data_IF_469865876707
#
_entry.id   IF_469865876707
#
_cell.length_a   1.000
_cell.length_b   1.000
_cell.length_c   1.000
_cell.angle_alpha   90.00
_cell.angle_beta   90.00
_cell.angle_gamma   90.00
#
_symmetry.space_group_name_H-M   'P 1'
#
loop_
_entity.id
_entity.type
_entity.pdbx_description
1 polymer ?
#
# COMPACT_ATOMS: atom_id res chain seq x y z
N UNK A 1 -16.59 -25.20 -3.32
CA UNK A 1 -15.97 -24.52 -2.46
C UNK A 1 -16.76 -22.93 -3.38
N UNK A 2 -17.65 -22.56 -2.65
CA UNK A 2 -18.59 -21.07 -3.23
C UNK A 2 -16.94 -19.94 -3.49
N UNK A 3 -16.60 -19.69 -4.43
CA UNK A 3 -16.00 -18.56 -4.76
C UNK A 3 -16.51 -17.32 -4.42
N UNK A 4 -15.86 -16.61 -3.24
CA UNK A 4 -15.97 -15.45 -2.59
C UNK A 4 -15.72 -14.36 -3.64
N UNK A 5 -17.05 -13.65 -4.27
CA UNK A 5 -16.35 -12.77 -5.48
C UNK A 5 -15.97 -11.81 -4.37
N UNK A 6 -14.86 -11.28 -4.89
CA UNK A 6 -14.28 -10.21 -3.61
C UNK A 6 -15.21 -9.14 -3.82
N UNK A 7 -15.75 -8.58 -2.65
CA UNK A 7 -16.44 -7.21 -2.83
C UNK A 7 -15.56 -6.31 -2.45
N UNK A 8 -16.24 -4.78 -2.88
CA UNK A 8 -15.61 -3.45 -2.81
C UNK A 8 -15.07 -3.32 -1.40
N UNK A 9 -13.22 -3.04 -1.51
CA UNK A 9 -12.99 -2.65 -0.21
C UNK A 9 -13.65 -1.40 0.64
N UNK A 10 -14.33 -1.01 -0.49
CA UNK A 10 -14.85 0.52 0.38
C UNK A 10 -16.19 0.80 1.05
N UNK A 11 -16.73 0.08 0.47
CA UNK A 11 -18.18 -0.15 0.85
C UNK A 11 -18.77 -1.49 1.14
N UNK A 12 -18.14 -2.60 0.55
CA UNK A 12 -18.96 -4.42 0.63
C UNK A 12 -19.53 -4.56 -0.33
N UNK A 13 -20.21 -3.69 -1.79
CA UNK A 13 -20.73 -3.96 -2.75
C UNK A 13 -19.99 -4.96 -3.47
N UNK A 14 -20.75 -5.23 -4.48
CA UNK A 14 -20.06 -6.13 -5.72
C UNK A 14 -19.12 -5.34 -6.33
N UNK A 15 -18.06 -5.96 -6.78
CA UNK A 15 -16.78 -4.66 -8.19
C UNK A 15 -17.85 -4.74 -9.50
N UNK A 16 -17.81 -3.93 -9.53
CA UNK A 16 -18.09 -3.54 -11.35
C UNK A 16 -16.88 -4.01 -11.95
N UNK A 17 -17.19 -4.81 -13.27
CA UNK A 17 -15.54 -5.06 -14.31
C UNK A 17 -14.85 -3.79 -14.27
N UNK A 18 -15.60 -2.89 -14.94
CA UNK A 18 -14.93 -1.71 -15.27
C UNK A 18 -13.94 -0.60 -14.19
N UNK A 19 -14.55 -1.38 -12.98
CA UNK A 19 -14.32 -0.24 -12.08
C UNK A 19 -13.34 -1.21 -10.70
N UNK A 20 -12.97 -2.66 -10.90
CA UNK A 20 -12.18 -3.08 -10.18
C UNK A 20 -11.31 -2.34 -9.59
N UNK A 21 -10.59 -2.66 -8.38
CA UNK A 21 -11.05 -3.13 -7.38
C UNK A 21 -12.63 -3.34 -6.73
N UNK A 22 -12.54 -1.71 -7.34
CA UNK A 22 -13.45 -1.15 -6.60
C UNK A 22 -15.65 -1.51 -7.29
N UNK A 23 -16.67 -1.00 -6.65
CA UNK A 23 -17.92 -0.88 -7.33
C UNK A 23 -18.33 0.09 -8.60
N UNK A 24 -17.34 1.32 -8.14
CA UNK A 24 -18.11 2.46 -8.93
C UNK A 24 -16.86 3.50 -9.17
N UNK A 25 -16.55 4.58 -10.29
CA UNK A 25 -15.63 5.62 -9.91
C UNK A 25 -15.84 6.13 -8.67
N UNK A 26 -16.53 6.33 -7.88
CA UNK A 26 -17.14 7.37 -6.77
C UNK A 26 -15.98 6.37 -5.33
N UNK A 27 -16.29 4.92 -5.54
CA UNK A 27 -15.58 4.29 -4.40
C UNK A 27 -14.30 4.73 -4.96
N UNK A 28 -13.14 4.70 -6.20
CA UNK A 28 -11.94 4.86 -6.46
C UNK A 28 -11.71 5.95 -5.51
N UNK A 29 -12.38 7.22 -6.02
CA UNK A 29 -12.07 8.63 -5.57
C UNK A 29 -11.99 8.85 -4.15
N UNK A 30 -12.98 7.90 -3.73
CA UNK A 30 -12.30 8.05 -2.27
C UNK A 30 -11.43 7.22 -1.68
N UNK A 31 -10.78 5.90 -2.10
CA UNK A 31 -10.08 5.55 -2.01
C UNK A 31 -8.89 6.35 -2.04
N UNK A 32 -8.55 6.58 -3.04
CA UNK A 32 -7.88 8.12 -3.36
C UNK A 32 -7.41 8.89 -2.47
N UNK A 33 -8.50 9.53 -1.87
CA UNK A 33 -8.61 10.88 -0.91
C UNK A 33 -8.23 10.04 0.55
N UNK A 34 -8.63 9.16 0.85
CA UNK A 34 -7.70 8.22 1.87
C UNK A 34 -6.28 8.34 1.69
N UNK A 35 -5.54 7.86 0.23
CA UNK A 35 -4.52 8.43 0.58
C UNK A 35 -3.85 9.42 0.23
N UNK A 36 -4.35 10.42 0.02
CA UNK A 36 -3.73 11.84 0.18
C UNK A 36 -3.85 12.03 1.75
N UNK A 37 -4.75 11.78 2.47
CA UNK A 37 -5.04 12.01 4.06
C UNK A 37 -4.32 11.00 4.59
N UNK A 38 -3.34 10.51 4.24
CA UNK A 38 -2.10 9.75 4.77
C UNK A 38 -3.25 8.55 5.99
N UNK A 39 -4.31 8.07 5.44
CA UNK A 39 -5.04 7.10 5.67
C UNK A 39 -4.53 5.83 5.83
N UNK A 40 -3.49 5.17 5.03
CA UNK A 40 -2.64 4.09 4.28
C UNK A 40 -1.61 4.10 4.42
N UNK A 41 -0.97 5.11 6.20
CA UNK A 41 0.46 5.43 6.66
C UNK A 41 1.23 4.19 7.42
N UNK A 42 2.03 3.43 7.41
CA UNK A 42 2.37 2.46 7.92
C UNK A 42 3.04 3.50 9.36
N UNK A 43 2.77 3.02 10.89
CA UNK A 43 3.40 3.60 12.06
C UNK A 43 4.81 3.30 12.07
N UNK A 44 5.29 4.26 12.37
CA UNK A 44 6.55 4.47 12.34
C UNK A 44 6.77 3.68 13.42
N UNK A 45 7.96 2.59 13.84
CA UNK A 45 8.34 2.16 15.15
C UNK A 45 9.30 2.88 15.52
N UNK A 46 8.94 2.95 16.89
CA UNK A 46 10.56 3.67 17.65
C UNK A 46 11.92 3.57 17.03
N UNK A 47 12.69 3.59 16.48
CA UNK A 47 13.85 3.52 15.97
C UNK A 47 14.40 3.45 17.84
N UNK A 48 14.63 2.34 18.39
CA UNK A 48 15.41 2.37 19.47
C UNK A 48 16.89 2.23 18.30
N UNK A 49 17.93 3.24 19.27
CA UNK A 49 19.09 3.31 18.64
C UNK A 49 20.15 1.72 18.62
N UNK A 50 19.61 0.73 19.09
CA UNK A 50 19.86 -0.54 18.75
C UNK A 50 19.51 -1.16 17.05
N UNK A 51 18.77 -0.20 16.31
CA UNK A 51 17.82 -0.36 15.32
C UNK A 51 18.92 -0.24 14.12
N UNK A 52 19.41 1.09 14.46
CA UNK A 52 20.36 1.89 13.66
C UNK A 52 21.38 1.02 13.25
N UNK A 53 21.36 0.95 11.34
CA UNK A 53 22.86 0.54 11.04
C UNK A 53 23.85 0.79 11.43
N UNK A 54 24.76 0.26 11.59
CA UNK A 54 26.33 0.87 12.41
C UNK A 54 26.55 1.98 11.49
N UNK A 55 27.21 2.55 11.98
CA UNK A 55 27.44 4.32 11.22
C UNK A 55 28.92 4.06 10.38
N UNK A 56 28.92 2.53 9.74
CA UNK A 56 30.43 1.72 9.21
C UNK A 56 29.62 0.71 8.15
N UNK A 57 28.42 1.17 8.18
CA UNK A 57 27.86 -0.10 6.92
C UNK A 57 27.85 0.61 5.77
N UNK A 58 28.78 -0.37 4.83
CA UNK A 58 28.55 0.51 3.51
C UNK A 58 27.05 0.68 3.12
N UNK A 59 27.20 1.75 2.18
CA UNK A 59 25.71 2.23 1.79
C UNK A 59 25.44 0.70 1.31
N UNK A 60 24.21 0.31 1.26
CA UNK A 60 23.27 -0.63 0.75
C UNK A 60 22.29 -0.80 -0.49
N UNK A 61 23.11 -0.02 -1.28
CA UNK A 61 22.85 0.34 -2.74
C UNK A 61 23.48 0.69 -3.33
N UNK A 62 24.84 -0.21 -3.98
CA UNK A 62 25.58 0.25 -5.41
C UNK A 62 24.97 -0.16 -6.56
N UNK A 63 24.20 0.37 -7.49
CA UNK A 63 23.55 -0.17 -8.53
C UNK A 63 24.97 -0.73 -9.84
N UNK A 64 24.95 -2.13 -9.48
CA UNK A 64 25.34 -2.77 -10.55
C UNK A 64 25.70 -2.41 -12.05
N UNK A 65 26.61 -1.27 -12.30
CA UNK A 65 26.94 -1.21 -13.52
C UNK A 65 27.33 -2.52 -14.46
N UNK A 66 26.57 -3.57 -14.78
CA UNK A 66 27.40 -4.07 -15.44
C UNK A 66 26.86 -4.19 -17.09
N UNK A 67 28.13 -3.59 -17.57
CA UNK A 67 27.57 -3.58 -19.03
C UNK A 67 27.74 -4.68 -19.22
#
# INVERSE_FOLDING_TARGET
MAEKTPACPICGKPRAQAFRPFCSRRCADVDLAKWFRGDYAVPAEDQTPDDAPPADAPPADTPDERG
#
